data_IF_776235828465
#
_entry.id   IF_776235828465
#
_cell.length_a   1.000
_cell.length_b   1.000
_cell.length_c   1.000
_cell.angle_alpha   90.00
_cell.angle_beta   90.00
_cell.angle_gamma   90.00
#
_symmetry.space_group_name_H-M   'P 1'
#
loop_
_entity.id
_entity.type
_entity.pdbx_description
1 polymer ?
#
# COMPACT_ATOMS: atom_id res chain seq x y z
N UNK A 1 2.26 -6.45 -20.42
CA UNK A 1 3.51 -5.81 -21.48
C UNK A 1 4.43 -5.96 -19.88
N UNK A 2 6.12 -6.45 -20.63
CA UNK A 2 6.63 -7.02 -19.91
C UNK A 2 7.07 -5.76 -18.37
N UNK A 3 7.78 -6.18 -17.53
CA UNK A 3 7.68 -5.55 -16.38
C UNK A 3 9.42 -4.45 -16.39
N UNK A 4 9.14 -3.22 -16.01
CA UNK A 4 10.46 -2.20 -16.21
C UNK A 4 10.89 -1.79 -14.54
N UNK A 5 11.93 -1.55 -14.35
CA UNK A 5 12.52 -1.30 -12.92
C UNK A 5 11.74 -0.09 -12.87
N UNK A 6 11.55 0.16 -11.57
CA UNK A 6 10.97 1.56 -11.05
C UNK A 6 11.83 2.69 -10.91
N UNK A 7 13.19 2.30 -10.44
CA UNK A 7 14.39 3.38 -10.16
C UNK A 7 14.55 3.77 -11.73
N UNK A 8 14.73 2.93 -12.71
CA UNK A 8 15.02 2.72 -14.10
C UNK A 8 13.98 2.40 -15.30
N UNK A 9 12.63 3.34 -15.34
CA UNK A 9 11.77 2.65 -16.30
C UNK A 9 12.09 2.61 -17.72
N UNK A 10 13.25 2.93 -18.12
CA UNK A 10 13.75 2.03 -19.81
C UNK A 10 14.15 1.12 -19.56
N UNK A 11 14.55 0.42 -18.30
CA UNK A 11 15.06 -0.89 -18.30
C UNK A 11 14.08 -2.12 -18.02
N UNK A 12 14.15 -3.13 -18.73
CA UNK A 12 12.79 -3.89 -18.39
C UNK A 12 13.72 -5.33 -18.05
N UNK A 13 12.78 -5.62 -16.97
CA UNK A 13 13.20 -6.94 -15.89
C UNK A 13 12.34 -8.05 -16.36
N UNK A 14 12.64 -9.15 -15.67
CA UNK A 14 11.85 -10.76 -15.89
C UNK A 14 10.58 -10.46 -14.50
N UNK A 15 9.77 -10.96 -14.65
CA UNK A 15 8.46 -11.12 -13.62
C UNK A 15 9.25 -11.43 -12.93
N UNK A 16 8.42 -11.04 -11.58
CA UNK A 16 9.29 -11.43 -9.92
C UNK A 16 10.69 -10.67 -9.36
N UNK A 17 11.12 -9.50 -10.26
CA UNK A 17 12.44 -9.35 -10.03
C UNK A 17 11.96 -7.92 -8.91
N UNK A 18 12.65 -7.57 -7.96
CA UNK A 18 12.43 -6.96 -6.80
C UNK A 18 12.42 -5.62 -7.33
N UNK A 19 11.27 -5.07 -7.25
CA UNK A 19 11.13 -3.65 -7.65
C UNK A 19 10.77 -3.55 -9.37
N UNK A 20 10.71 -4.80 -10.22
CA UNK A 20 9.84 -4.54 -10.99
C UNK A 20 8.38 -4.06 -11.01
N UNK A 21 8.20 -3.34 -11.62
CA UNK A 21 6.54 -2.65 -11.90
C UNK A 21 6.02 -3.15 -13.18
N UNK A 22 4.89 -3.86 -13.48
CA UNK A 22 4.50 -4.12 -14.34
C UNK A 22 2.60 -3.91 -14.46
N UNK A 23 2.36 -3.35 -15.52
CA UNK A 23 0.73 -2.91 -15.85
C UNK A 23 -0.13 -3.31 -14.90
N UNK A 24 0.22 -5.21 -15.33
CA UNK A 24 -0.82 -5.80 -14.44
C UNK A 24 -0.73 -5.77 -12.95
N UNK A 25 0.54 -5.88 -12.36
CA UNK A 25 0.87 -5.57 -11.13
C UNK A 25 0.03 -4.31 -10.55
N UNK A 26 0.54 -3.18 -10.80
CA UNK A 26 0.00 -2.14 -10.47
C UNK A 26 -1.65 -2.56 -10.85
N UNK A 27 -2.24 -2.56 -11.79
CA UNK A 27 -3.84 -2.43 -11.54
C UNK A 27 -4.43 -3.56 -10.31
N UNK A 28 -3.67 -4.65 -10.30
CA UNK A 28 -3.96 -5.99 -9.20
C UNK A 28 -3.80 -5.12 -7.74
N UNK A 29 -2.78 -4.04 -7.11
CA UNK A 29 -2.77 -3.86 -6.31
C UNK A 29 -3.18 -2.33 -6.13
N UNK A 30 -3.85 -1.86 -7.09
CA UNK A 30 -4.85 -0.31 -7.02
C UNK A 30 -6.30 -1.12 -6.65
N UNK A 31 -6.58 -2.44 -7.67
CA UNK A 31 -8.01 -2.83 -7.23
C UNK A 31 -7.87 -3.56 -5.89
N UNK A 32 -7.06 -4.49 -5.20
CA UNK A 32 -6.39 -4.90 -3.69
C UNK A 32 -6.45 -3.95 -2.74
N UNK A 33 -6.19 -2.40 -3.24
CA UNK A 33 -6.23 -1.41 -1.97
C UNK A 33 -7.63 -0.72 -1.69
N UNK A 34 -8.28 -0.50 -2.93
CA UNK A 34 -9.83 -0.70 -2.70
C UNK A 34 -10.73 -1.52 -2.42
N UNK A 35 -10.50 -2.27 -2.84
CA UNK A 35 -10.95 -4.16 -2.41
C UNK A 35 -10.80 -3.86 -0.52
N UNK A 36 -9.94 -4.15 -0.27
CA UNK A 36 -9.53 -4.30 0.84
C UNK A 36 -9.64 -3.07 2.04
N UNK A 37 -10.02 -1.64 1.36
CA UNK A 37 -10.62 -0.82 1.95
C UNK A 37 -12.17 -0.74 2.26
N UNK A 38 -12.69 -1.50 1.74
CA UNK A 38 -14.35 -1.36 1.54
C UNK A 38 -14.50 -2.78 2.27
N UNK A 39 -13.33 -3.49 2.36
CA UNK A 39 -13.61 -4.79 3.29
C UNK A 39 -13.29 -4.11 4.83
N UNK A 40 -12.21 -3.77 4.79
CA UNK A 40 -11.81 -2.97 5.97
C UNK A 40 -13.37 -1.88 6.92
N UNK A 41 -13.78 -1.67 5.96
CA UNK A 41 -15.20 -0.60 6.37
C UNK A 41 -16.29 -1.43 6.82
N UNK A 42 -16.45 -2.58 5.69
CA UNK A 42 -17.84 -3.25 5.96
C UNK A 42 -17.23 -4.43 7.41
N UNK A 43 -16.54 -4.49 7.53
CA UNK A 43 -15.83 -5.13 9.06
C UNK A 43 -16.00 -4.00 10.45
N UNK A 44 -15.63 -2.97 9.95
CA UNK A 44 -15.77 -2.08 10.68
C UNK A 44 -17.28 -2.24 11.22
N UNK A 45 -18.14 -1.76 10.53
CA UNK A 45 -19.67 -2.05 10.12
C UNK A 45 -20.00 -2.66 11.42
N UNK A 46 -20.04 -4.30 11.04
CA UNK A 46 -19.97 -5.35 11.52
C UNK A 46 -19.97 -5.60 12.72
N UNK A 47 -18.61 -4.95 13.32
CA UNK A 47 -17.86 -5.65 14.38
C UNK A 47 -18.02 -4.58 16.01
N UNK A 48 -18.56 -3.31 15.00
CA UNK A 48 -18.89 -2.25 15.97
C UNK A 48 -20.15 -1.65 15.29
N UNK A 49 -20.88 -2.59 16.73
CA UNK A 49 -22.42 -2.33 16.24
C UNK A 49 -22.90 -0.56 16.48
N UNK A 50 -24.40 -0.26 16.13
CA UNK A 50 -24.23 1.06 15.94
C UNK A 50 -24.78 1.86 17.39
N UNK A 51 -24.74 0.83 18.64
CA UNK A 51 -25.12 1.84 19.81
C UNK A 51 -23.09 1.88 20.58
N UNK A 52 -22.38 1.77 19.95
CA UNK A 52 -20.99 2.12 20.50
C UNK A 52 -20.58 3.28 20.48
N UNK A 53 -20.00 3.88 21.50
CA UNK A 53 -19.28 4.97 21.38
C UNK A 53 -18.17 5.60 20.59
N UNK A 54 -17.94 4.53 19.62
CA UNK A 54 -17.08 4.50 18.34
C UNK A 54 -17.51 4.36 17.17
N UNK A 55 -18.90 4.60 16.94
CA UNK A 55 -19.86 4.91 16.21
C UNK A 55 -19.67 5.92 15.71
N UNK A 56 -18.84 6.50 15.52
CA UNK A 56 -17.97 8.17 14.70
C UNK A 56 -19.15 7.76 13.21
N UNK A 57 -19.71 8.62 12.77
CA UNK A 57 -19.64 8.69 11.30
C UNK A 57 -18.23 8.12 10.81
N UNK A 58 -17.90 6.93 9.98
CA UNK A 58 -16.71 6.65 9.78
C UNK A 58 -16.67 7.54 8.39
N UNK A 59 -16.15 8.48 8.35
CA UNK A 59 -16.20 9.73 6.90
C UNK A 59 -15.37 8.63 5.97
N UNK A 60 -16.01 8.80 4.73
CA UNK A 60 -15.61 8.67 3.44
C UNK A 60 -14.45 9.01 3.19
N UNK A 61 -14.08 9.98 3.52
CA UNK A 61 -12.70 10.72 3.88
C UNK A 61 -11.65 9.07 4.34
N UNK A 62 -11.80 8.12 5.34
CA UNK A 62 -11.21 7.16 5.80
C UNK A 62 -10.97 5.94 5.00
N UNK A 63 -12.52 5.80 4.07
CA UNK A 63 -12.23 5.27 2.73
C UNK A 63 -11.32 5.00 1.82
N UNK A 64 -11.11 6.33 1.47
CA UNK A 64 -9.98 7.25 0.63
C UNK A 64 -8.95 7.39 1.03
N UNK A 65 -8.33 7.89 2.06
CA UNK A 65 -6.90 7.49 2.71
C UNK A 65 -6.50 6.46 2.89
N UNK A 66 -7.17 5.49 3.31
CA UNK A 66 -7.26 3.73 3.28
C UNK A 66 -6.56 3.23 1.96
N UNK A 67 -7.78 3.03 1.24
CA UNK A 67 -7.29 2.78 -0.09
C UNK A 67 -6.17 3.63 -0.78
N UNK A 68 -5.86 4.73 -0.84
CA UNK A 68 -4.81 5.87 -1.48
C UNK A 68 -3.55 5.14 -0.85
N UNK A 69 -3.21 5.15 0.39
CA UNK A 69 -2.03 4.87 1.47
C UNK A 69 -1.85 3.14 1.00
N UNK A 70 -2.61 2.19 1.25
CA UNK A 70 -2.47 1.26 0.36
C UNK A 70 -1.96 0.97 -0.89
N UNK A 71 -2.46 1.67 -1.60
CA UNK A 71 -2.22 1.54 -2.63
C UNK A 71 -0.33 2.14 -2.78
N UNK A 72 -0.47 3.31 -2.35
CA UNK A 72 0.84 4.18 -2.10
C UNK A 72 1.97 3.42 -1.43
N UNK A 73 1.67 2.74 -0.44
CA UNK A 73 2.46 1.68 0.21
C UNK A 73 3.01 0.78 -0.68
N UNK A 74 2.41 -0.09 -2.05
CA UNK A 74 3.18 -0.45 -2.73
C UNK A 74 3.97 -0.47 -3.43
N UNK A 75 3.69 1.20 -3.49
CA UNK A 75 4.60 1.86 -4.64
C UNK A 75 6.41 2.18 -4.05
N UNK A 76 6.09 2.01 -2.35
CA UNK A 76 6.95 2.53 -1.53
C UNK A 76 7.73 1.09 -1.45
N UNK A 77 7.23 0.16 -1.12
CA UNK A 77 7.33 -1.40 -1.22
C UNK A 77 9.00 -1.74 -2.56
N UNK A 78 7.89 -1.43 -3.53
CA UNK A 78 8.80 -1.62 -4.91
C UNK A 78 9.82 -0.49 -4.97
N UNK A 79 9.67 0.48 -4.59
CA UNK A 79 11.16 1.35 -4.47
C UNK A 79 12.32 1.07 -3.22
N UNK A 80 11.79 0.30 -1.96
CA UNK A 80 12.49 -0.19 -1.26
C UNK A 80 13.15 -1.54 -1.59
N UNK A 81 12.60 -1.86 -2.46
CA UNK A 81 12.80 -3.63 -2.98
C UNK A 81 14.07 -3.42 -4.30
N UNK A 82 13.73 -2.22 -4.91
CA UNK A 82 14.78 -1.96 -5.62
C UNK A 82 16.29 -1.38 -5.15
N UNK A 83 16.03 -0.76 -4.15
CA UNK A 83 17.11 0.18 -3.58
C UNK A 83 17.89 -0.74 -2.51
N UNK A 84 17.44 -1.46 -1.50
CA UNK A 84 17.85 -2.14 -0.48
C UNK A 84 17.89 -3.33 -0.35
N UNK A 85 16.91 -3.89 -0.80
CA UNK A 85 16.72 -5.41 -1.31
C UNK A 85 17.60 -5.52 -2.38
N UNK A 86 17.35 -4.95 -3.35
CA UNK A 86 18.23 -5.35 -4.55
C UNK A 86 20.02 -5.42 -4.22
N UNK A 87 20.27 -4.47 -3.17
CA UNK A 87 21.57 -4.22 -2.98
C UNK A 87 22.32 -5.60 -1.48
N UNK A 88 20.88 -6.28 -1.04
CA UNK A 88 21.54 -7.05 -0.09
C UNK A 88 21.33 -6.37 1.96
N UNK A 89 21.24 -5.09 1.63
CA UNK A 89 21.03 -4.50 2.76
C UNK A 89 20.62 -4.88 3.57
N UNK A 90 18.99 -5.17 3.03
CA UNK A 90 17.71 -5.72 3.88
C UNK A 90 17.15 -6.79 3.14
N UNK A 91 16.47 -8.14 3.68
CA UNK A 91 15.81 -8.94 2.72
C UNK A 91 14.03 -8.65 2.95
N UNK A 92 13.43 -9.64 1.97
CA UNK A 92 11.89 -9.21 2.01
C UNK A 92 11.48 -8.91 2.80
N UNK A 93 11.23 -9.76 4.11
CA UNK A 93 10.85 -9.57 5.12
C UNK A 93 11.01 -8.04 6.17
N UNK A 94 12.77 -7.36 6.16
CA UNK A 94 13.09 -6.23 6.28
C UNK A 94 12.53 -4.79 5.40
N UNK A 95 11.90 -5.18 4.33
CA UNK A 95 11.22 -4.22 3.46
C UNK A 95 10.46 -4.21 3.44
N UNK A 96 9.51 -5.15 3.64
CA UNK A 96 8.28 -5.58 4.04
C UNK A 96 7.73 -4.56 5.13
N UNK A 97 8.59 -4.86 6.40
CA UNK A 97 8.64 -4.23 7.47
C UNK A 97 8.26 -2.72 7.54
N UNK A 98 9.72 -2.20 6.72
CA UNK A 98 9.59 -0.56 6.67
C UNK A 98 9.05 0.03 5.92
N UNK A 99 8.55 -0.48 4.41
CA UNK A 99 7.44 -0.22 3.85
C UNK A 99 6.02 -0.05 4.60
N UNK A 100 5.71 -1.46 5.07
CA UNK A 100 4.34 -0.88 6.30
C UNK A 100 4.75 0.34 7.00
N UNK A 101 5.45 -0.31 7.81
CA UNK A 101 5.40 1.34 8.91
C UNK A 101 5.97 2.46 8.16
N UNK A 102 6.80 2.84 7.69
CA UNK A 102 6.56 4.34 6.38
C UNK A 102 5.43 4.51 6.34
N UNK A 103 4.46 3.82 5.49
CA UNK A 103 3.14 3.84 5.22
C UNK A 103 1.93 4.63 6.23
N UNK A 104 1.96 3.93 7.17
CA UNK A 104 1.45 4.26 8.33
C UNK A 104 1.60 5.29 9.20
N UNK A 105 3.04 5.20 9.13
CA UNK A 105 3.34 6.89 9.34
C UNK A 105 2.95 8.25 8.80
N UNK A 106 3.36 8.13 7.17
CA UNK A 106 2.51 9.18 6.64
C UNK A 106 1.18 9.45 6.33
N UNK A 107 -0.51 7.63 6.63
CA UNK A 107 -1.06 8.25 6.34
C UNK A 107 -1.67 8.32 7.93
N UNK A 108 -1.36 8.53 8.85
CA UNK A 108 -1.56 9.03 10.41
C UNK A 108 -0.86 10.33 9.73
N UNK A 109 0.30 11.08 9.83
CA UNK A 109 0.22 12.36 9.42
C UNK A 109 -0.36 12.67 8.53
N UNK A 110 -0.59 12.24 7.68
CA UNK A 110 -1.88 13.17 6.54
C UNK A 110 -3.09 13.46 7.29
N UNK A 111 -3.73 12.65 7.76
CA UNK A 111 -5.30 12.18 8.96
C UNK A 111 -4.78 13.70 9.85
N UNK A 112 -3.98 13.23 10.27
CA UNK A 112 -3.78 14.58 11.32
C UNK A 112 -3.32 15.64 10.83
N UNK A 113 -2.91 16.52 10.09
CA UNK A 113 -3.70 17.12 8.86
C UNK A 113 -4.65 17.65 8.39
N UNK A 114 -4.96 16.81 8.19
CA UNK A 114 -7.07 16.59 7.40
C UNK A 114 -7.78 16.96 8.49
#
# INVERSE_FOLDING_TARGET
>A
PKPVMIIRPWQTVEPGTDGGVSLEGTLASLLSSVSMSMLSFAAFVLIIGSDHPLSLPFEINYLYISAFFGFFGSIIDSLLGATLESRGILGNSGVNFCSITLTVILSLVFLGIS
#
